data_IF_256826450841
#
_entry.id   IF_256826450841
#
_cell.length_a   1.000
_cell.length_b   1.000
_cell.length_c   1.000
_cell.angle_alpha   90.00
_cell.angle_beta   90.00
_cell.angle_gamma   90.00
#
_symmetry.space_group_name_H-M   'P 1'
#
loop_
_entity.id
_entity.type
_entity.pdbx_description
1 polymer ?
#
# COMPACT_ATOMS: atom_id res chain seq x y z
N UNK A 1 -1.32 5.64 28.82
CA UNK A 1 -1.53 5.19 27.18
C UNK A 1 -0.16 6.24 26.85
N UNK A 2 0.83 5.89 25.85
CA UNK A 2 1.61 6.50 24.67
C UNK A 2 0.67 7.25 23.59
N UNK A 3 0.64 8.77 23.80
CA UNK A 3 0.29 9.10 22.87
C UNK A 3 0.50 8.69 21.33
N UNK A 4 -0.19 8.22 20.66
CA UNK A 4 -0.19 7.72 19.12
C UNK A 4 0.69 8.99 18.34
N UNK A 5 1.63 9.53 18.12
CA UNK A 5 2.05 10.44 17.35
C UNK A 5 1.60 10.50 15.74
N UNK A 6 1.95 9.56 15.42
CA UNK A 6 1.66 9.28 13.79
C UNK A 6 -0.15 9.23 13.75
N UNK A 7 -0.52 10.44 12.72
CA UNK A 7 -1.93 10.29 12.15
C UNK A 7 -2.35 8.99 11.64
N UNK A 8 -1.43 8.37 10.88
CA UNK A 8 -2.32 6.77 10.34
C UNK A 8 -2.59 5.85 11.62
N UNK A 9 -2.17 6.04 13.06
CA UNK A 9 -2.14 5.17 13.89
C UNK A 9 -3.40 5.57 14.75
N UNK A 10 -3.13 6.77 15.37
CA UNK A 10 -3.87 7.71 16.10
C UNK A 10 -5.61 7.62 15.25
N UNK A 11 -5.37 7.67 14.30
CA UNK A 11 -7.29 7.86 13.41
C UNK A 11 -7.42 6.49 12.61
N UNK A 12 -6.69 5.18 12.87
CA UNK A 12 -6.79 4.44 12.36
C UNK A 12 -8.52 3.86 12.91
N UNK A 13 -9.11 3.65 11.48
CA UNK A 13 -10.50 3.25 12.36
C UNK A 13 -10.64 1.76 13.19
N UNK A 14 -11.40 1.68 13.95
CA UNK A 14 -11.90 0.36 14.82
C UNK A 14 -12.90 -0.47 14.55
N UNK A 15 -13.65 0.22 13.46
CA UNK A 15 -15.19 -0.34 13.54
C UNK A 15 -14.88 -0.49 11.34
N UNK A 16 -15.77 -1.38 11.45
CA UNK A 16 -15.93 -1.86 9.96
C UNK A 16 -16.90 -0.49 8.99
N UNK A 17 -17.68 -0.20 9.96
CA UNK A 17 -18.18 1.66 8.85
C UNK A 17 -17.63 2.46 9.22
N UNK A 18 -17.01 2.52 9.71
CA UNK A 18 -15.62 3.65 9.73
C UNK A 18 -14.61 3.46 9.03
N UNK A 19 -14.44 2.19 8.01
CA UNK A 19 -13.34 2.02 7.07
C UNK A 19 -13.77 2.39 5.55
N UNK A 20 -13.16 3.14 4.76
CA UNK A 20 -13.13 3.72 3.65
C UNK A 20 -12.91 2.55 2.77
N UNK A 21 -14.28 1.72 1.95
CA UNK A 21 -14.13 0.65 1.40
C UNK A 21 -14.75 0.86 0.14
N UNK A 22 -14.92 0.50 -1.18
CA UNK A 22 -15.96 0.07 -1.81
C UNK A 22 -17.19 -0.46 -1.34
N UNK A 23 -18.29 -0.13 -2.05
CA UNK A 23 -19.50 -0.41 -1.28
C UNK A 23 -19.92 -2.64 -0.90
N UNK A 24 -19.26 -3.02 -2.02
CA UNK A 24 -19.38 -4.28 -2.24
C UNK A 24 -18.76 -4.95 -1.45
N UNK A 25 -17.30 -4.07 -1.16
CA UNK A 25 -15.96 -4.97 -0.44
C UNK A 25 -16.51 -4.39 1.22
N UNK A 26 -17.00 -3.31 1.44
CA UNK A 26 -17.46 -3.30 2.97
C UNK A 26 -18.86 -3.86 3.16
N UNK A 27 -19.69 -4.16 2.30
CA UNK A 27 -20.90 -5.19 2.80
C UNK A 27 -20.57 -6.23 2.97
N UNK A 28 -19.35 -6.79 1.98
CA UNK A 28 -18.51 -8.57 2.22
C UNK A 28 -18.07 -8.53 3.71
N UNK A 29 -17.67 -7.54 4.24
CA UNK A 29 -17.16 -7.65 6.00
C UNK A 29 -18.35 -7.14 6.96
N UNK A 30 -19.16 -6.17 6.94
CA UNK A 30 -20.30 -6.14 7.33
C UNK A 30 -21.39 -7.79 7.50
N UNK A 31 -21.01 -8.38 6.34
CA UNK A 31 -21.85 -9.51 6.84
C UNK A 31 -21.18 -11.09 7.10
N UNK A 32 -19.83 -10.73 6.91
CA UNK A 32 -18.60 -11.93 7.67
C UNK A 32 -18.99 -11.16 9.37
N UNK A 33 -19.24 -9.76 9.52
CA UNK A 33 -19.77 -9.37 10.96
C UNK A 33 -20.46 -9.54 12.15
N UNK A 34 -21.67 -10.08 11.14
CA UNK A 34 -23.01 -9.87 11.67
C UNK A 34 -23.32 -11.29 11.57
N UNK A 35 -22.87 -12.20 10.43
CA UNK A 35 -22.92 -13.66 11.25
C UNK A 35 -22.11 -14.32 12.18
N UNK A 36 -21.35 -13.24 12.61
CA UNK A 36 -20.34 -13.80 13.93
C UNK A 36 -19.78 -14.90 13.47
N UNK A 37 -19.15 -15.62 12.00
CA UNK A 37 -18.28 -16.73 11.83
C UNK A 37 -16.92 -16.01 11.05
N UNK A 38 -16.15 -16.17 11.70
CA UNK A 38 -14.91 -16.34 11.72
C UNK A 38 -14.01 -17.40 10.83
N UNK A 39 -13.94 -17.04 9.11
CA UNK A 39 -13.15 -18.28 8.36
C UNK A 39 -11.94 -17.39 8.21
N UNK A 40 -10.96 -18.52 7.63
CA UNK A 40 -9.56 -18.03 6.81
C UNK A 40 -10.04 -16.81 5.76
N UNK A 41 -9.29 -15.99 5.96
CA UNK A 41 -9.51 -14.79 5.02
C UNK A 41 -7.58 -14.49 4.00
N UNK A 42 -7.67 -13.94 3.17
CA UNK A 42 -6.45 -13.89 2.27
C UNK A 42 -6.86 -12.37 1.82
N UNK A 43 -6.60 -11.47 2.13
CA UNK A 43 -7.04 -9.95 1.94
C UNK A 43 -6.19 -9.83 0.85
N UNK A 44 -5.97 -8.79 -0.18
CA UNK A 44 -5.04 -8.79 -1.58
C UNK A 44 -5.05 -7.69 -1.61
N UNK A 45 -4.08 -6.92 -2.36
CA UNK A 45 -4.44 -5.56 -3.21
C UNK A 45 -3.16 -4.70 -2.73
N UNK A 46 -3.41 -3.53 -3.45
CA UNK A 46 -1.81 -2.63 -2.92
C UNK A 46 -1.83 -1.91 -2.01
N UNK A 47 -0.98 -1.43 -1.60
CA UNK A 47 -0.05 -0.81 -0.35
C UNK A 47 -1.07 0.20 0.02
N UNK A 48 -1.27 0.14 1.11
CA UNK A 48 -1.96 1.81 1.73
C UNK A 48 -3.53 0.93 1.97
N UNK A 49 -4.19 0.63 0.59
CA UNK A 49 -5.89 0.13 0.40
C UNK A 49 -6.24 -0.55 2.27
N UNK A 50 -5.56 -0.18 3.28
CA UNK A 50 -7.00 -0.70 4.40
C UNK A 50 -6.97 -2.52 5.02
N UNK A 51 -6.31 -3.28 4.21
CA UNK A 51 -6.46 -4.83 4.44
C UNK A 51 -5.80 -4.80 6.06
N UNK A 52 -4.92 -4.47 6.89
CA UNK A 52 -4.70 -4.75 7.88
C UNK A 52 -5.51 -4.26 9.25
N UNK A 53 -6.24 -2.98 8.65
CA UNK A 53 -6.95 -1.90 9.52
C UNK A 53 -8.36 -2.85 9.81
N UNK A 54 -8.78 -3.13 7.97
CA UNK A 54 -10.14 -4.06 8.17
C UNK A 54 -10.04 -5.24 9.25
N UNK A 55 -8.85 -5.79 8.67
CA UNK A 55 -8.84 -7.31 9.56
C UNK A 55 -9.06 -7.16 11.15
N UNK A 56 -8.52 -5.86 11.47
CA UNK A 56 -7.94 -5.69 13.09
C UNK A 56 -9.38 -5.27 13.35
N UNK A 57 -10.44 -4.34 12.77
CA UNK A 57 -11.38 -3.74 12.79
C UNK A 57 -12.63 -4.65 13.12
N UNK A 58 -12.73 -6.21 12.10
CA UNK A 58 -13.56 -6.99 12.31
C UNK A 58 -13.41 -8.31 13.32
N UNK A 59 -12.09 -8.26 14.18
CA UNK A 59 -11.67 -9.01 14.90
C UNK A 59 -12.13 -8.03 16.35
N UNK A 60 -12.01 -6.80 16.32
CA UNK A 60 -12.28 -5.88 17.72
C UNK A 60 -13.95 -6.20 17.49
N UNK A 61 -14.76 -6.06 16.64
CA UNK A 61 -16.19 -5.62 16.76
C UNK A 61 -16.85 -6.83 16.59
N UNK A 62 -16.24 -8.36 16.43
CA UNK A 62 -16.18 -9.62 16.84
C UNK A 62 -16.15 -10.06 17.77
N UNK A 63 -15.44 -9.17 18.57
CA UNK A 63 -14.99 -10.22 20.64
C UNK A 63 -13.86 -10.80 20.17
N UNK A 64 -13.04 -11.48 19.07
CA UNK A 64 -11.87 -12.66 18.68
C UNK A 64 -10.40 -12.01 19.38
N UNK A 65 -9.98 -12.57 20.58
CA UNK A 65 -8.61 -12.28 20.39
C UNK A 65 -7.85 -12.68 19.51
N UNK A 66 -6.76 -11.73 18.98
CA UNK A 66 -6.06 -11.77 18.08
C UNK A 66 -4.65 -11.13 18.33
N UNK A 67 -3.53 -11.94 17.58
CA UNK A 67 -2.46 -11.70 17.28
C UNK A 67 -1.70 -10.85 15.93
N UNK A 68 -0.88 -10.57 15.69
CA UNK A 68 -0.70 -9.48 14.41
C UNK A 68 1.25 -10.11 14.52
N UNK A 69 1.28 -10.47 13.37
CA UNK A 69 2.61 -11.31 12.95
C UNK A 69 3.19 -10.47 11.79
N UNK A 70 4.52 -9.96 11.18
CA UNK A 70 4.52 -9.24 10.49
C UNK A 70 5.59 -10.61 9.51
N UNK A 71 5.28 -10.81 8.23
CA UNK A 71 5.40 -11.81 7.64
C UNK A 71 7.01 -11.27 6.93
N UNK A 72 7.37 -10.18 6.64
CA UNK A 72 8.45 -9.62 6.23
C UNK A 72 9.43 -9.30 7.61
N UNK A 73 9.34 -9.70 8.69
CA UNK A 73 9.86 -9.17 9.87
C UNK A 73 10.43 -10.71 10.64
N UNK A 74 8.88 -11.18 10.81
CA UNK A 74 9.12 -12.31 11.98
C UNK A 74 8.69 -13.72 11.07
N UNK A 75 8.07 -13.80 9.69
CA UNK A 75 8.07 -14.53 8.66
C UNK A 75 9.18 -15.14 8.22
N UNK A 76 10.53 -14.90 8.55
CA UNK A 76 12.14 -15.49 8.24
C UNK A 76 12.14 -16.72 8.76
N UNK A 77 11.54 -17.22 9.80
CA UNK A 77 11.61 -18.54 10.49
C UNK A 77 10.53 -19.43 10.59
N UNK A 78 10.72 -20.82 10.29
CA UNK A 78 9.91 -21.28 10.29
C UNK A 78 9.31 -21.30 12.11
N UNK A 79 10.67 -21.77 13.08
CA UNK A 79 10.37 -22.10 14.45
C UNK A 79 9.93 -20.89 15.36
N UNK A 80 10.15 -19.61 15.27
CA UNK A 80 9.75 -18.28 15.50
C UNK A 80 7.87 -18.41 14.99
N UNK A 81 7.89 -18.34 14.47
CA UNK A 81 6.55 -18.35 13.78
C UNK A 81 5.18 -19.55 14.45
N UNK A 82 6.16 -20.26 14.17
CA UNK A 82 5.34 -21.79 15.26
C UNK A 82 4.91 -21.53 16.56
N UNK A 83 6.32 -21.46 17.22
CA UNK A 83 6.09 -20.98 18.69
C UNK A 83 5.25 -19.86 18.68
N UNK A 84 5.40 -19.23 18.14
CA UNK A 84 4.65 -17.14 18.42
C UNK A 84 2.74 -17.98 18.53
N UNK A 85 2.64 -18.98 16.82
CA UNK A 85 1.24 -19.38 16.86
C UNK A 85 0.34 -20.20 18.31
N UNK A 86 1.28 -21.13 18.21
CA UNK A 86 1.35 -22.23 19.42
C UNK A 86 0.93 -21.59 20.76
N UNK A 87 1.90 -20.94 21.35
CA UNK A 87 1.75 -19.85 22.23
C UNK A 87 0.77 -19.40 22.51
N UNK A 88 0.08 -18.68 21.30
CA UNK A 88 -1.14 -18.10 21.34
C UNK A 88 -2.21 -18.73 21.62
N UNK A 89 -2.35 -19.79 20.48
CA UNK A 89 -3.42 -20.68 20.18
C UNK A 89 -3.80 -21.64 21.65
N UNK A 90 -2.84 -22.02 22.42
CA UNK A 90 -2.90 -22.97 23.29
C UNK A 90 -3.47 -22.12 24.78
N UNK A 91 -3.15 -20.87 25.18
CA UNK A 91 -3.60 -20.11 25.94
C UNK A 91 -5.41 -20.24 26.06
N UNK A 92 -5.71 -20.18 27.19
CA UNK A 92 -7.47 -20.30 27.35
C UNK A 92 -7.67 -18.76 26.83
N UNK A 93 -8.76 -18.58 25.54
CA UNK A 93 -9.53 -17.38 25.18
C UNK A 93 -10.26 -17.10 26.60
N UNK A 94 -10.21 -15.76 26.62
CA UNK A 94 -11.22 -14.90 27.39
C UNK A 94 -12.55 -14.95 26.83
N UNK A 95 -12.64 -15.39 25.66
CA UNK A 95 -14.17 -15.18 24.44
C UNK A 95 -14.02 -16.61 24.23
N UNK A 96 -15.97 -17.29 23.89
CA UNK A 96 -16.00 -18.34 23.56
C UNK A 96 -15.84 -17.93 21.80
N UNK A 97 -15.28 -16.77 21.01
CA UNK A 97 -15.07 -16.83 19.87
C UNK A 97 -13.32 -18.02 19.33
N UNK A 98 -13.06 -17.73 17.91
CA UNK A 98 -11.97 -18.55 17.84
C UNK A 98 -10.88 -17.35 17.58
N UNK A 99 -9.67 -17.65 18.24
CA UNK A 99 -8.56 -16.81 18.41
C UNK A 99 -8.45 -16.65 16.41
N UNK A 100 -7.93 -15.11 16.30
CA UNK A 100 -7.57 -14.89 15.02
C UNK A 100 -5.74 -14.95 15.14
N UNK A 101 -5.31 -15.32 13.86
CA UNK A 101 -3.78 -15.31 14.06
C UNK A 101 -3.68 -13.91 12.24
N UNK A 102 -3.68 -12.83 12.73
CA UNK A 102 -3.53 -12.30 11.45
C UNK A 102 -1.97 -11.86 11.00
N UNK A 103 -1.65 -12.43 9.62
CA UNK A 103 -0.90 -12.31 9.22
C UNK A 103 0.06 -11.32 8.04
N UNK A 104 0.37 -10.40 8.31
CA UNK A 104 0.23 -8.88 7.63
C UNK A 104 1.73 -8.90 7.05
N UNK A 105 1.65 -9.00 5.58
CA UNK A 105 2.30 -8.89 4.21
C UNK A 105 3.07 -10.65 4.18
N UNK A 106 1.86 -11.24 4.19
CA UNK A 106 2.59 -12.52 4.35
C UNK A 106 2.69 -13.34 2.93
N UNK A 107 3.19 -12.21 1.73
CA UNK A 107 3.91 -12.28 0.49
C UNK A 107 5.83 -11.88 0.70
N UNK A 108 5.91 -11.22 1.85
CA UNK A 108 7.18 -11.58 2.19
C UNK A 108 7.65 -13.26 3.27
N UNK A 109 6.57 -13.76 3.45
CA UNK A 109 7.05 -15.09 4.07
C UNK A 109 8.02 -16.10 2.90
N UNK A 110 9.04 -16.36 3.84
CA UNK A 110 10.26 -17.12 3.20
C UNK A 110 9.35 -18.78 2.64
N UNK A 111 9.98 -18.94 1.15
CA UNK A 111 9.36 -19.88 0.27
C UNK A 111 8.84 -21.39 1.30
N UNK A 112 9.74 -21.37 2.04
CA UNK A 112 9.67 -22.69 3.35
C UNK A 112 9.05 -22.40 4.23
N UNK A 113 8.52 -21.21 4.44
CA UNK A 113 7.27 -20.86 5.30
C UNK A 113 5.84 -21.20 5.28
N UNK A 114 6.04 -20.91 3.87
CA UNK A 114 4.32 -20.91 3.40
C UNK A 114 3.68 -22.27 3.70
N UNK A 115 4.42 -23.64 3.22
CA UNK A 115 4.36 -24.68 3.59
C UNK A 115 3.87 -24.97 4.60
N UNK A 116 4.50 -24.54 5.57
CA UNK A 116 4.47 -24.81 6.99
C UNK A 116 2.65 -24.10 7.80
N UNK A 117 3.11 -22.91 7.15
CA UNK A 117 1.88 -22.04 7.24
C UNK A 117 0.42 -22.56 7.36
N UNK A 118 0.72 -23.68 6.04
CA UNK A 118 -0.72 -24.20 5.42
C UNK A 118 -1.11 -25.10 6.71
N UNK A 119 0.00 -26.29 6.96
CA UNK A 119 -0.35 -27.29 8.19
C UNK A 119 -0.78 -26.76 9.37
N UNK A 120 0.10 -25.31 9.83
CA UNK A 120 -0.76 -24.93 11.12
C UNK A 120 -2.15 -24.37 10.80
N UNK A 121 -2.34 -24.07 9.61
CA UNK A 121 -4.22 -23.73 9.36
C UNK A 121 -4.80 -24.93 9.57
N UNK A 122 -4.33 -25.86 9.03
CA UNK A 122 -5.10 -26.87 9.56
C UNK A 122 -4.99 -27.86 10.40
N UNK A 123 -4.29 -27.97 11.54
CA UNK A 123 -3.80 -28.22 12.59
C UNK A 123 -4.42 -27.31 13.93
N UNK A 124 -4.45 -25.95 13.73
CA UNK A 124 -5.36 -25.07 14.46
C UNK A 124 -6.84 -24.94 14.25
N UNK A 125 -7.33 -25.50 13.35
CA UNK A 125 -8.60 -25.23 12.98
C UNK A 125 -9.50 -25.45 13.35
N UNK A 126 -9.52 -25.90 14.57
CA UNK A 126 -10.54 -26.39 15.42
C UNK A 126 -10.59 -25.19 16.61
N UNK A 127 -10.00 -24.38 16.97
CA UNK A 127 -9.47 -22.97 17.84
C UNK A 127 -9.21 -21.76 17.92
N UNK A 128 -8.90 -21.45 15.87
CA UNK A 128 -8.21 -20.39 15.41
C UNK A 128 -8.89 -20.19 13.84
N UNK A 129 -8.44 -18.97 13.69
CA UNK A 129 -8.58 -18.67 12.34
C UNK A 129 -7.81 -18.00 11.57
N UNK A 130 -7.30 -17.98 10.43
CA UNK A 130 -6.07 -16.73 9.86
C UNK A 130 -6.63 -15.64 8.87
N UNK A 131 -6.01 -14.33 9.07
CA UNK A 131 -5.88 -13.18 7.72
C UNK A 131 -4.40 -13.43 7.68
N UNK A 132 -4.23 -13.38 6.52
CA UNK A 132 -3.66 -13.00 5.45
C UNK A 132 -3.34 -12.10 4.85
N UNK A 133 -2.58 -11.14 4.50
CA UNK A 133 -2.76 -9.60 3.73
C UNK A 133 -1.54 -9.98 2.80
N UNK A 134 -2.15 -9.38 1.59
CA UNK A 134 -0.58 -9.40 0.62
C UNK A 134 -0.77 -8.18 -0.54
N UNK A 135 0.45 -7.73 -0.61
CA UNK A 135 0.14 -7.23 -1.55
C UNK A 135 0.26 -7.67 -3.23
N UNK A 136 1.17 -8.61 -3.27
CA UNK A 136 1.73 -9.51 -4.44
C UNK A 136 0.65 -10.99 -4.21
N UNK A 137 -0.41 -11.15 -4.87
CA UNK A 137 -1.13 -12.51 -4.63
C UNK A 137 -0.46 -13.52 -5.19
N UNK A 138 0.32 -13.43 -6.30
CA UNK A 138 0.69 -14.28 -6.66
C UNK A 138 2.34 -15.23 -6.42
N UNK A 139 2.82 -14.05 -5.59
CA UNK A 139 3.74 -14.38 -4.58
C UNK A 139 2.78 -15.76 -2.82
N UNK A 140 1.60 -15.96 -3.22
CA UNK A 140 1.12 -16.89 -2.26
C UNK A 140 1.01 -18.06 -3.02
N UNK A 141 1.49 -19.37 -2.20
CA UNK A 141 1.09 -20.27 -2.80
C UNK A 141 -0.44 -21.01 -2.85
N UNK A 142 -0.39 -21.71 -4.29
CA UNK A 142 -1.82 -22.13 -4.25
C UNK A 142 -2.80 -22.73 -2.92
N UNK A 143 -2.05 -23.62 -2.02
CA UNK A 143 -2.87 -24.92 -1.14
C UNK A 143 -2.84 -23.50 -0.40
N UNK A 144 -2.60 -22.01 0.41
CA UNK A 144 -3.28 -21.12 0.76
C UNK A 144 -4.18 -20.33 0.37
N UNK A 145 -4.39 -20.64 -0.59
CA UNK A 145 -5.07 -19.45 -1.98
C UNK A 145 -6.38 -20.87 -1.27
N UNK A 146 -6.70 -22.27 -1.42
CA UNK A 146 -7.48 -22.72 -1.66
C UNK A 146 -7.92 -22.87 -0.32
N UNK A 147 -7.32 -22.49 1.13
CA UNK A 147 -8.28 -22.43 2.23
C UNK A 147 -8.04 -21.65 3.01
N UNK A 148 -8.11 -19.89 2.42
CA UNK A 148 -8.56 -18.84 2.74
C UNK A 148 -10.03 -18.60 2.09
N UNK A 149 -10.52 -17.63 2.13
CA UNK A 149 -11.49 -16.83 1.31
C UNK A 149 -10.70 -15.99 0.65
N UNK A 150 -10.29 -15.59 -0.07
CA UNK A 150 -10.11 -14.38 -0.83
C UNK A 150 -10.91 -13.80 -1.28
N UNK A 151 -10.49 -12.02 -0.75
CA UNK A 151 -10.96 -10.83 -0.70
C UNK A 151 -10.21 -9.84 -1.25
N UNK A 152 -10.26 -9.38 -2.95
CA UNK A 152 -9.45 -8.49 -3.90
C UNK A 152 -9.56 -7.08 -2.85
N UNK A 153 -8.95 -6.41 -2.42
CA UNK A 153 -8.87 -4.63 -2.19
C UNK A 153 -8.86 -3.58 -3.17
N UNK A 154 -8.78 -4.36 -4.88
CA UNK A 154 -8.62 -3.40 -5.70
C UNK A 154 -9.68 -2.75 -6.31
N UNK A 155 -9.89 -1.45 -6.37
CA UNK A 155 -10.81 -0.16 -6.47
C UNK A 155 -10.89 -0.13 -7.81
N UNK A 156 -12.39 -0.67 -8.15
CA UNK A 156 -12.59 -0.53 -9.68
C UNK A 156 -13.06 1.15 -10.42
N UNK A 157 -12.60 1.25 -11.49
CA UNK A 157 -12.89 2.61 -12.06
C UNK A 157 -13.92 3.34 -11.64
N UNK A 158 -15.33 2.97 -11.00
CA UNK A 158 -16.32 2.99 -11.06
C UNK A 158 -16.63 4.12 -8.99
N UNK A 159 -15.63 2.95 -8.91
CA UNK A 159 -15.75 3.27 -7.33
C UNK A 159 -14.45 4.06 -6.77
N UNK A 160 -13.17 4.46 -7.62
CA UNK A 160 -12.48 5.41 -7.42
C UNK A 160 -13.07 6.89 -6.99
N UNK A 161 -13.83 7.50 -7.37
CA UNK A 161 -14.43 8.96 -7.14
C UNK A 161 -15.12 8.72 -6.05
N UNK A 162 -16.18 7.73 -5.40
CA UNK A 162 -16.33 7.81 -4.21
C UNK A 162 -15.78 7.45 -2.95
N UNK A 163 -14.54 6.58 -2.97
CA UNK A 163 -14.05 6.10 -2.19
C UNK A 163 -12.44 7.44 -2.45
N UNK A 164 -12.35 8.23 -2.84
CA UNK A 164 -11.48 8.59 -2.79
C UNK A 164 -12.40 10.50 -2.11
N UNK A 165 -13.63 10.08 -2.71
CA UNK A 165 -14.23 11.52 -1.68
C UNK A 165 -14.09 10.89 -0.23
N UNK A 166 -14.46 10.07 -0.17
CA UNK A 166 -14.45 8.87 1.25
C UNK A 166 -13.15 9.40 2.05
N UNK A 167 -12.13 8.99 1.77
CA UNK A 167 -10.63 9.49 2.05
C UNK A 167 -10.46 11.28 2.15
N UNK A 168 -10.58 12.00 1.07
CA UNK A 168 -10.96 13.32 1.34
C UNK A 168 -11.89 14.07 2.66
N UNK A 169 -12.92 13.74 2.71
CA UNK A 169 -13.78 14.13 3.84
C UNK A 169 -13.14 13.72 5.24
N UNK A 170 -12.72 11.97 5.47
CA UNK A 170 -11.60 11.06 6.31
C UNK A 170 -10.28 12.28 6.53
N UNK A 171 -9.49 12.79 5.75
CA UNK A 171 -8.05 14.35 5.99
C UNK A 171 -8.86 14.97 6.45
N UNK A 172 -10.26 15.80 5.99
CA UNK A 172 -10.31 16.88 6.74
C UNK A 172 -10.89 16.99 7.90
N UNK A 173 -11.55 15.94 8.21
CA UNK A 173 -11.59 15.27 10.24
C UNK A 173 -10.72 15.29 10.60
N UNK A 174 -9.48 14.95 9.96
CA UNK A 174 -7.97 14.64 10.73
C UNK A 174 -8.04 15.85 10.80
N UNK A 175 -7.27 16.66 10.66
CA UNK A 175 -7.08 18.24 10.40
C UNK A 175 -8.04 18.87 11.18
N UNK A 176 -9.14 18.65 11.33
CA UNK A 176 -10.19 19.78 11.80
C UNK A 176 -10.00 19.05 13.67
N UNK A 177 -9.86 17.70 13.74
CA UNK A 177 -9.33 17.35 15.27
C UNK A 177 -7.85 17.82 15.35
N UNK A 178 -7.01 17.89 14.71
CA UNK A 178 -5.85 18.22 15.01
C UNK A 178 -5.37 19.92 15.09
N UNK A 179 -6.72 20.58 14.93
CA UNK A 179 -6.51 22.18 14.73
C UNK A 179 -5.55 22.83 13.48
N UNK A 180 -5.32 22.09 12.58
CA UNK A 180 -4.86 22.41 11.18
C UNK A 180 -5.24 23.03 10.30
N UNK A 181 -5.10 24.27 10.00
CA UNK A 181 -5.86 24.85 9.15
C UNK A 181 -5.94 24.85 7.45
N UNK A 182 -6.85 24.49 6.59
CA UNK A 182 -6.66 23.70 5.07
C UNK A 182 -7.44 24.49 4.33
N UNK A 183 -6.97 24.17 3.14
CA UNK A 183 -7.50 24.83 1.90
C UNK A 183 -8.37 23.34 1.36
N UNK A 184 -9.89 22.90 1.15
CA UNK A 184 -10.39 22.18 0.76
C UNK A 184 -9.63 21.57 -1.05
N UNK A 185 -9.64 22.15 -1.64
CA UNK A 185 -8.62 22.29 -3.02
C UNK A 185 -7.15 21.85 -2.52
N UNK A 186 -6.35 21.90 -1.82
CA UNK A 186 -5.49 21.65 -1.62
C UNK A 186 -5.37 20.11 -1.17
N UNK A 187 -6.05 19.86 0.20
CA UNK A 187 -6.23 18.52 0.71
C UNK A 187 -6.78 17.49 -0.63
N UNK A 188 -7.60 17.76 -1.52
CA UNK A 188 -8.28 17.17 -2.74
C UNK A 188 -7.04 16.64 -3.80
N UNK A 189 -6.22 17.69 -4.38
CA UNK A 189 -5.01 17.49 -5.08
C UNK A 189 -3.89 16.58 -4.37
N UNK A 190 -3.61 16.61 -2.77
CA UNK A 190 -2.59 15.99 -2.43
C UNK A 190 -3.73 14.18 -2.41
N UNK A 191 -5.05 14.00 -1.91
CA UNK A 191 -5.63 12.69 -2.18
C UNK A 191 -5.69 12.69 -3.54
N UNK A 192 -5.79 13.27 -4.58
CA UNK A 192 -5.77 12.61 -6.24
C UNK A 192 -4.50 12.14 -6.57
N UNK A 193 -3.20 12.85 -6.13
CA UNK A 193 -1.36 12.14 -6.44
C UNK A 193 -1.40 11.04 -5.52
N UNK A 194 -1.77 10.76 -4.35
CA UNK A 194 -1.39 9.55 -3.98
C UNK A 194 -2.62 8.28 -4.08
N UNK A 195 -3.97 8.75 -4.14
CA UNK A 195 -5.06 7.38 -4.01
C UNK A 195 -4.82 6.29 -4.83
N UNK A 196 -4.75 5.00 -4.55
CA UNK A 196 -5.20 4.43 -3.46
C UNK A 196 -4.76 4.35 -2.35
N UNK A 197 -3.80 5.09 -2.46
CA UNK A 197 -2.42 4.44 -0.65
C UNK A 197 -3.14 5.88 0.20
N UNK A 198 -4.22 5.23 1.38
CA UNK A 198 -4.57 6.41 2.33
C UNK A 198 -3.34 6.53 3.40
N UNK A 199 -2.29 5.66 3.43
CA UNK A 199 -1.28 5.82 4.08
C UNK A 199 -0.25 6.58 4.00
N UNK A 200 -0.09 6.82 2.80
CA UNK A 200 0.74 7.73 2.56
C UNK A 200 -0.13 8.98 2.34
N UNK A 201 -1.14 9.34 1.82
CA UNK A 201 -1.83 10.43 1.42
C UNK A 201 -2.02 11.06 3.48
N UNK A 202 -2.56 10.07 4.33
CA UNK A 202 -2.70 11.08 5.74
C UNK A 202 -1.31 11.41 6.35
N UNK A 203 0.09 10.70 5.98
CA UNK A 203 1.27 10.88 6.11
C UNK A 203 1.95 12.14 5.53
N UNK A 204 1.99 12.35 4.59
CA UNK A 204 1.93 13.65 3.51
C UNK A 204 1.47 14.73 4.17
N UNK A 205 -0.02 14.76 4.89
CA UNK A 205 -0.61 16.21 5.08
C UNK A 205 -0.13 16.24 6.93
N UNK A 206 0.35 14.94 7.52
CA UNK A 206 0.85 15.04 8.76
C UNK A 206 2.15 15.68 8.44
N UNK A 207 2.86 15.47 7.52
CA UNK A 207 4.47 15.84 7.29
C UNK A 207 4.34 17.86 6.72
N UNK A 208 3.42 18.11 6.17
CA UNK A 208 3.05 19.11 5.90
C UNK A 208 2.62 20.18 6.71
N UNK A 209 1.32 19.31 7.77
CA UNK A 209 0.88 20.40 9.18
C UNK A 209 2.29 20.72 10.42
N UNK A 210 3.36 19.49 10.24
CA UNK A 210 4.46 19.84 10.92
C UNK A 210 5.22 21.25 10.60
N UNK A 211 5.56 21.65 9.19
CA UNK A 211 6.10 22.75 8.29
C UNK A 211 5.38 23.84 8.89
N UNK A 212 3.91 24.26 8.43
CA UNK A 212 3.37 25.59 8.19
C UNK A 212 2.08 25.58 9.15
N UNK A 213 1.53 24.51 9.49
CA UNK A 213 0.08 24.16 10.14
C UNK A 213 -0.80 24.61 9.22
N UNK A 214 -0.57 24.77 8.05
CA UNK A 214 -1.30 25.39 7.09
C UNK A 214 -1.17 24.54 5.74
N UNK A 215 -2.89 23.94 5.65
CA UNK A 215 -2.21 23.03 4.47
C UNK A 215 -2.89 23.82 3.00
N UNK A 216 -2.07 24.74 2.54
CA UNK A 216 -2.58 25.70 1.21
C UNK A 216 -2.14 25.17 -0.49
N UNK A 217 -2.41 25.58 -1.03
CA UNK A 217 -2.52 25.45 -2.19
C UNK A 217 -0.70 25.29 -2.80
N UNK A 218 0.69 25.79 -1.79
CA UNK A 218 1.99 25.86 -1.68
C UNK A 218 2.33 24.30 -1.66
N UNK A 219 1.12 22.88 -1.22
CA UNK A 219 1.50 22.19 -0.92
C UNK A 219 1.19 21.51 -2.42
N UNK A 220 0.32 22.15 -3.12
CA UNK A 220 0.06 21.62 -5.03
C UNK A 220 1.48 21.86 -5.14
N UNK A 221 2.37 22.68 -5.11
CA UNK A 221 3.64 22.99 -5.82
C UNK A 221 4.52 22.34 -5.68
N UNK A 222 4.49 21.62 -4.62
CA UNK A 222 5.26 20.15 -4.31
C UNK A 222 4.70 19.39 -4.63
N UNK A 223 3.84 18.79 -4.63
CA UNK A 223 2.80 17.35 -4.93
C UNK A 223 3.21 17.76 -6.53
N UNK A 224 2.61 18.53 -7.01
CA UNK A 224 2.73 18.65 -8.36
C UNK A 224 3.78 19.03 -9.12
N UNK A 225 5.16 19.38 -8.73
CA UNK A 225 6.28 19.18 -9.76
C UNK A 225 6.39 17.59 -9.79
N UNK A 226 5.64 16.81 -10.69
CA UNK A 226 5.43 15.38 -11.35
C UNK A 226 6.97 16.14 -12.15
N UNK A 227 7.66 14.98 -11.01
CA UNK A 227 9.22 14.72 -10.82
C UNK A 227 9.53 14.62 -12.59
N UNK A 228 9.00 13.52 -13.04
CA UNK A 228 8.95 13.59 -14.48
C UNK A 228 8.75 14.70 -15.22
N UNK A 229 8.14 15.67 -15.06
CA UNK A 229 7.60 16.65 -15.75
C UNK A 229 9.44 17.25 -16.24
N UNK A 230 9.33 17.82 -15.30
CA UNK A 230 11.09 18.60 -15.58
C UNK A 230 11.95 17.93 -16.17
N UNK A 231 12.25 16.08 -15.43
CA UNK A 231 13.00 15.62 -16.40
C UNK A 231 12.71 15.37 -17.87
N UNK A 232 11.76 15.20 -18.47
CA UNK A 232 10.63 15.04 -19.50
C UNK A 232 11.04 16.24 -20.51
N UNK A 233 11.37 17.78 -19.84
CA UNK A 233 11.78 18.79 -20.56
C UNK A 233 13.36 18.43 -20.59
N UNK A 234 14.33 18.39 -19.83
CA UNK A 234 15.71 18.70 -19.86
C UNK A 234 15.71 17.31 -21.21
N UNK A 235 15.22 16.16 -21.13
CA UNK A 235 15.20 14.93 -21.89
C UNK A 235 15.10 15.54 -23.70
N UNK A 236 13.58 16.15 -23.32
CA UNK A 236 13.69 16.80 -24.78
C UNK A 236 14.71 17.92 -25.62
N UNK A 237 15.07 18.41 -24.84
CA UNK A 237 16.13 19.43 -25.06
C UNK A 237 17.65 18.75 -25.40
N UNK A 238 17.89 17.41 -24.96
CA UNK A 238 19.11 16.62 -25.02
C UNK A 238 19.93 17.08 -23.90
N UNK A 239 19.30 17.52 -22.78
CA UNK A 239 20.67 18.53 -21.60
C UNK A 239 20.77 17.11 -20.32
N UNK A 240 21.78 16.72 -21.09
CA UNK A 240 21.95 15.92 -20.09
C UNK A 240 22.56 16.07 -18.89
N UNK A 241 23.32 16.96 -18.63
CA UNK A 241 23.81 17.84 -17.92
C UNK A 241 22.71 17.77 -16.78
N UNK A 242 21.92 18.78 -17.22
CA UNK A 242 20.69 19.13 -16.20
C UNK A 242 19.99 17.36 -15.71
N UNK A 243 19.64 16.40 -16.47
CA UNK A 243 19.68 15.29 -16.45
C UNK A 243 19.99 14.83 -15.10
N UNK A 244 21.53 14.80 -15.29
CA UNK A 244 22.07 13.97 -14.01
C UNK A 244 22.04 14.69 -13.25
N UNK A 245 22.20 16.25 -12.59
CA UNK A 245 21.63 16.60 -11.70
C UNK A 245 20.73 16.73 -11.16
N UNK A 246 19.01 16.47 -12.44
CA UNK A 246 18.01 16.32 -11.32
C UNK A 246 17.85 14.63 -10.91
N UNK A 247 18.33 13.66 -11.59
CA UNK A 247 18.81 12.20 -10.80
C UNK A 247 19.75 12.15 -9.62
N UNK A 248 20.76 13.13 -8.99
CA UNK A 248 21.33 13.18 -7.86
C UNK A 248 20.40 13.52 -6.98
N UNK A 249 19.44 14.75 -6.76
CA UNK A 249 18.50 15.04 -6.34
C UNK A 249 17.35 14.07 -6.16
N UNK A 250 17.19 13.05 -7.10
CA UNK A 250 15.95 12.39 -6.85
C UNK A 250 16.14 11.08 -7.14
N UNK A 251 17.45 10.40 -6.34
CA UNK A 251 17.63 8.61 -6.45
C UNK A 251 16.58 7.28 -6.31
N UNK A 252 15.42 7.82 -6.14
CA UNK A 252 14.55 6.58 -6.45
C UNK A 252 13.82 6.34 -7.46
N UNK A 253 14.50 5.01 -7.93
CA UNK A 253 14.27 4.87 -9.25
C UNK A 253 12.54 3.86 -9.53
N UNK A 254 12.36 3.52 -8.60
CA UNK A 254 10.98 2.78 -8.97
C UNK A 254 9.71 3.83 -8.81
N UNK A 255 9.81 5.14 -8.46
CA UNK A 255 9.40 6.29 -8.02
C UNK A 255 8.94 6.96 -9.60
N UNK A 256 10.14 6.87 -10.02
CA UNK A 256 10.59 7.63 -11.32
C UNK A 256 9.99 6.51 -12.70
N UNK A 257 10.17 5.44 -12.27
CA UNK A 257 9.54 4.62 -13.67
C UNK A 257 8.27 4.09 -13.68
N UNK A 258 7.60 4.48 -12.16
CA UNK A 258 5.87 4.22 -12.16
C UNK A 258 5.19 5.19 -12.43
N UNK A 259 6.09 6.74 -12.13
CA UNK A 259 5.34 8.02 -12.76
C UNK A 259 5.63 8.16 -14.33
N UNK A 260 6.68 7.80 -15.21
CA UNK A 260 7.19 7.64 -16.62
C UNK A 260 5.65 6.95 -17.46
N UNK A 261 5.29 5.59 -17.01
CA UNK A 261 4.28 4.43 -16.96
C UNK A 261 2.85 5.19 -17.23
N UNK A 262 2.94 5.81 -16.04
CA UNK A 262 1.35 6.71 -15.58
C UNK A 262 1.26 7.99 -16.58
N UNK A 263 2.22 8.60 -16.66
CA UNK A 263 2.20 9.75 -17.55
C UNK A 263 3.04 9.91 -18.77
N UNK A 264 3.10 8.22 -19.22
CA UNK A 264 3.04 7.98 -20.82
C UNK A 264 2.47 8.98 -21.92
N UNK A 265 1.50 8.84 -21.92
CA UNK A 265 0.27 9.38 -22.80
C UNK A 265 0.59 10.71 -23.04
N UNK A 266 1.00 11.44 -22.18
CA UNK A 266 0.80 12.94 -21.92
C UNK A 266 1.99 13.52 -22.56
N UNK A 267 3.38 12.50 -22.59
CA UNK A 267 4.59 13.26 -23.01
C UNK A 267 5.36 12.69 -24.03
N UNK A 268 4.49 11.29 -24.54
CA UNK A 268 5.53 10.50 -25.36
C UNK A 268 4.33 10.06 -26.86
N UNK A 269 5.06 10.13 -27.96
CA UNK A 269 4.48 10.04 -29.29
C UNK A 269 4.00 8.66 -29.65
N UNK A 270 2.92 8.05 -29.59
CA UNK A 270 2.03 6.59 -29.79
C UNK A 270 3.03 5.81 -30.30
N UNK A 271 3.31 6.27 -30.99
CA UNK A 271 4.85 5.67 -31.89
C UNK A 271 5.86 4.86 -31.61
N UNK A 272 6.00 6.17 -30.36
CA UNK A 272 7.64 5.44 -29.34
C UNK A 272 7.06 4.68 -28.35
N UNK A 273 5.62 4.63 -27.57
CA UNK A 273 5.04 4.49 -26.21
C UNK A 273 5.38 2.89 -26.17
N UNK A 274 5.27 1.79 -26.95
CA UNK A 274 5.64 0.62 -26.97
C UNK A 274 7.35 0.53 -26.69
N UNK A 275 8.52 1.45 -27.28
CA UNK A 275 10.05 1.09 -27.47
C UNK A 275 9.95 2.19 -25.42
N UNK A 276 9.48 2.57 -24.80
CA UNK A 276 9.71 3.36 -23.64
C UNK A 276 9.72 2.29 -23.08
N UNK A 277 7.98 1.74 -22.80
CA UNK A 277 7.74 0.37 -21.90
C UNK A 277 8.78 -0.55 -21.74
N UNK A 278 9.53 -0.95 -23.00
CA UNK A 278 10.84 -2.29 -22.83
C UNK A 278 11.94 -1.57 -22.15
N UNK A 279 12.08 -0.12 -22.64
CA UNK A 279 13.00 0.30 -22.02
C UNK A 279 12.80 0.60 -20.50
N UNK A 280 12.05 0.91 -20.12
CA UNK A 280 11.32 0.90 -18.40
C UNK A 280 11.57 -0.08 -17.65
N UNK A 281 10.50 -1.86 -18.68
CA UNK A 281 11.02 -2.53 -18.18
C UNK A 281 12.55 -3.33 -17.74
N UNK A 282 12.85 -2.85 -18.74
CA UNK A 282 14.66 -3.71 -18.30
C UNK A 282 15.18 -2.62 -17.71
N UNK A 283 15.53 -1.39 -17.31
CA UNK A 283 15.93 -0.58 -16.34
C UNK A 283 15.28 -0.85 -14.90
N UNK A 284 14.21 -1.36 -15.00
CA UNK A 284 13.29 -1.47 -13.81
C UNK A 284 14.23 -2.72 -13.14
N UNK A 285 14.02 -3.97 -14.28
CA UNK A 285 14.34 -5.21 -13.52
C UNK A 285 15.95 -4.87 -13.15
N UNK A 286 16.66 -4.36 -14.19
CA UNK A 286 18.57 -4.11 -13.62
C UNK A 286 18.50 -3.18 -12.15
N UNK A 287 17.24 -2.27 -11.90
CA UNK A 287 17.23 -2.05 -10.25
C UNK A 287 17.64 -2.63 -9.27
N UNK A 288 16.68 -4.01 -8.92
CA UNK A 288 16.77 -5.15 -8.30
C UNK A 288 18.65 -5.46 -8.04
N UNK A 289 19.30 -5.33 -8.69
CA UNK A 289 20.43 -6.25 -9.32
C UNK A 289 21.61 -4.91 -8.67
N UNK A 290 21.98 -3.91 -9.58
CA UNK A 290 22.75 -2.31 -9.40
C UNK A 290 22.85 -1.99 -7.80
N UNK A 291 24.24 -1.91 -7.59
CA UNK A 291 24.84 -1.34 -6.34
C UNK A 291 24.86 0.51 -6.70
N UNK A 292 24.39 0.67 -7.78
CA UNK A 292 24.69 2.65 -7.92
C UNK A 292 23.03 2.67 -8.75
N UNK A 293 22.10 3.03 -8.19
CA UNK A 293 20.95 3.72 -8.70
C UNK A 293 20.90 4.95 -9.46
N UNK A 294 22.00 5.68 -9.37
CA UNK A 294 22.27 6.96 -10.00
C UNK A 294 22.50 6.44 -11.55
N UNK A 295 23.71 5.69 -11.46
CA UNK A 295 24.15 5.25 -12.94
C UNK A 295 23.24 4.51 -13.66
N UNK A 296 22.51 3.94 -13.12
CA UNK A 296 21.42 2.70 -13.55
C UNK A 296 20.13 4.04 -14.42
N UNK A 297 20.11 4.83 -13.56
CA UNK A 297 18.90 6.05 -13.63
C UNK A 297 19.50 6.99 -15.04
N UNK A 298 20.69 7.24 -14.73
CA UNK A 298 21.69 8.25 -16.06
C UNK A 298 21.45 7.22 -17.68
N UNK A 299 21.66 5.61 -17.20
CA UNK A 299 21.92 5.31 -18.24
C UNK A 299 20.39 5.18 -19.26
N UNK A 300 19.55 4.60 -17.99
CA UNK A 300 17.90 4.95 -18.41
C UNK A 300 17.66 5.79 -19.17
N UNK A 301 18.12 7.43 -18.19
CA UNK A 301 17.64 8.75 -19.45
C UNK A 301 18.17 8.52 -20.97
N UNK A 302 19.78 8.22 -20.96
CA UNK A 302 20.76 8.69 -22.54
C UNK A 302 19.87 7.44 -23.18
N UNK A 303 19.07 6.44 -22.44
CA UNK A 303 18.15 5.49 -24.00
C UNK A 303 17.14 5.98 -24.19
N UNK A 304 16.36 6.62 -23.12
CA UNK A 304 15.01 7.00 -23.94
C UNK A 304 15.44 8.40 -24.72
N UNK A 305 16.75 8.95 -24.42
CA UNK A 305 16.81 10.47 -25.02
C UNK A 305 17.23 10.12 -26.46
N UNK A 306 17.59 8.71 -26.72
CA UNK A 306 18.24 8.15 -28.18
C UNK A 306 17.04 7.74 -29.09
N UNK A 307 15.74 6.90 -28.06
CA UNK A 307 15.07 5.61 -28.38
C UNK A 307 13.71 6.57 -28.51
N UNK A 308 13.33 7.36 -27.85
CA UNK A 308 12.30 7.80 -28.04
C UNK A 308 11.74 9.20 -28.21
N UNK A 309 10.70 9.53 -28.86
CA UNK A 309 10.17 10.23 -29.34
C UNK A 309 9.54 11.30 -28.31
N UNK A 310 9.00 12.36 -28.37
CA UNK A 310 8.29 13.34 -27.15
C UNK A 310 7.69 14.14 -28.06
N UNK A 311 6.10 14.34 -27.72
CA UNK A 311 5.62 15.58 -28.14
C UNK A 311 6.02 16.50 -28.18
#
# INVERSE_FOLDING_TARGET
>A
MKEQFLWVEKYRPKIIDYCILPDKLKQTFINLRDKGDMMNLLLSGSAGTGKTTVARALCEEQGCDYIIINGSDEGRSIDILRDKIKKFVSTVSTTTKPKVVIIDEADYLGIAVQPALRNFIEEFSSNARFILTCNFKHKIIPPLHSRCSVIDFSISKADMAANAGGIAKRCMHILDAEKVKYEKQAVLEVVKSHFPDNRRIINELQRYSHIDNNIDSGIIAVVNTSKVKTLVKYIKQKDFKSCRAWIADNPDPDSLFNEFYQSINDYVEPSSIPNLILIIGEYQHRSAFVTNQEINLAAFVVEVMKNVKFR
#
